data_IF_005643025713
#
_entry.id   IF_005643025713
#
_cell.length_a   1.000
_cell.length_b   1.000
_cell.length_c   1.000
_cell.angle_alpha   90.00
_cell.angle_beta   90.00
_cell.angle_gamma   90.00
#
_symmetry.space_group_name_H-M   'P 1'
#
loop_
_entity.id
_entity.type
_entity.pdbx_description
1 polymer ?
#
# COMPACT_ATOMS: atom_id res chain seq x y z
N UNK A 1 21.54 -15.45 -43.54
CA UNK A 1 21.90 -15.88 -42.84
C UNK A 1 21.85 -15.19 -41.93
N UNK A 2 21.16 -15.18 -40.30
CA UNK A 2 21.17 -14.25 -39.33
C UNK A 2 22.02 -14.28 -38.64
N UNK A 3 22.87 -13.41 -38.11
CA UNK A 3 24.24 -13.45 -37.11
C UNK A 3 23.10 -13.89 -36.17
N UNK A 4 23.86 -14.50 -35.28
CA UNK A 4 23.42 -15.22 -33.73
C UNK A 4 23.99 -14.59 -32.88
N UNK A 5 23.98 -13.47 -32.75
CA UNK A 5 25.42 -12.78 -31.75
C UNK A 5 24.42 -12.02 -30.68
N UNK A 6 23.50 -12.58 -30.04
CA UNK A 6 22.79 -11.72 -29.04
C UNK A 6 23.47 -11.66 -27.45
N UNK A 7 24.86 -11.82 -27.42
CA UNK A 7 26.03 -11.42 -26.41
C UNK A 7 27.06 -10.65 -26.46
N UNK A 8 27.34 -10.15 -28.25
CA UNK A 8 28.22 -9.44 -28.39
C UNK A 8 28.00 -7.67 -27.82
N UNK A 9 27.50 -7.46 -27.01
CA UNK A 9 27.73 -5.87 -26.58
C UNK A 9 28.71 -5.96 -25.31
N UNK A 10 29.95 -5.07 -25.59
CA UNK A 10 31.29 -5.24 -24.95
C UNK A 10 30.87 -4.86 -23.26
N UNK A 11 29.64 -4.01 -23.33
CA UNK A 11 29.66 -3.89 -22.04
C UNK A 11 28.50 -5.23 -21.01
N UNK A 12 28.56 -6.00 -21.84
CA UNK A 12 27.65 -7.41 -21.19
C UNK A 12 28.49 -8.33 -20.71
N UNK A 13 30.37 -8.29 -21.55
CA UNK A 13 31.15 -8.94 -21.22
C UNK A 13 31.94 -8.77 -19.65
N UNK A 14 31.37 -7.69 -19.37
CA UNK A 14 32.17 -7.09 -18.12
C UNK A 14 31.38 -8.00 -16.75
N UNK A 15 30.51 -8.66 -17.06
CA UNK A 15 29.63 -9.04 -15.88
C UNK A 15 29.74 -10.43 -16.01
N UNK A 16 29.99 -11.18 -17.29
CA UNK A 16 30.38 -12.46 -17.24
C UNK A 16 31.36 -12.87 -16.95
N UNK A 17 30.99 -14.40 -16.10
CA UNK A 17 31.99 -15.19 -15.70
C UNK A 17 33.41 -15.44 -16.45
N UNK A 18 34.07 -16.26 -15.92
CA UNK A 18 35.28 -16.41 -16.53
C UNK A 18 35.71 -17.44 -17.65
N UNK A 19 34.39 -18.27 -17.38
CA UNK A 19 34.59 -19.84 -18.21
C UNK A 19 32.94 -19.56 -19.43
N UNK A 20 32.69 -18.52 -19.02
CA UNK A 20 31.17 -18.06 -20.68
C UNK A 20 31.67 -17.78 -21.50
N UNK A 21 33.06 -18.42 -22.29
CA UNK A 21 33.34 -18.45 -23.18
C UNK A 21 32.85 -19.66 -24.09
N UNK A 22 32.13 -20.47 -23.68
CA UNK A 22 31.81 -21.86 -23.97
C UNK A 22 30.20 -21.49 -24.51
N UNK A 23 29.18 -20.64 -24.27
CA UNK A 23 27.94 -20.88 -24.78
C UNK A 23 26.95 -21.40 -23.81
N UNK A 24 27.68 -21.70 -22.07
CA UNK A 24 26.92 -22.11 -21.29
C UNK A 24 26.86 -21.37 -20.37
N UNK A 25 25.46 -20.70 -20.05
CA UNK A 25 25.08 -20.12 -18.75
C UNK A 25 24.53 -21.04 -18.00
N UNK A 26 25.24 -20.74 -16.96
CA UNK A 26 25.02 -22.46 -15.59
C UNK A 26 24.44 -21.56 -14.44
N UNK A 27 23.72 -21.74 -13.51
CA UNK A 27 23.55 -20.88 -11.94
C UNK A 27 25.20 -20.73 -11.64
N UNK A 28 26.00 -21.11 -11.36
CA UNK A 28 27.12 -20.52 -11.15
C UNK A 28 27.82 -19.50 -11.53
N UNK A 29 27.33 -19.46 -12.96
CA UNK A 29 27.29 -18.27 -13.97
C UNK A 29 26.87 -16.97 -13.51
N UNK A 30 25.76 -17.09 -13.50
CA UNK A 30 24.25 -16.00 -12.76
C UNK A 30 24.81 -15.52 -11.06
N UNK A 31 25.03 -16.92 -10.68
CA UNK A 31 26.35 -16.14 -9.11
C UNK A 31 27.06 -15.46 -9.34
N UNK A 32 28.31 -15.24 -10.05
CA UNK A 32 29.06 -14.92 -10.36
C UNK A 32 28.91 -13.05 -10.66
N UNK A 33 27.91 -13.54 -11.99
CA UNK A 33 26.97 -11.76 -12.19
C UNK A 33 26.50 -11.18 -11.58
N UNK A 34 25.58 -12.13 -10.43
CA UNK A 34 25.48 -11.08 -9.50
C UNK A 34 26.30 -10.57 -8.32
N UNK A 35 27.07 -11.49 -8.05
CA UNK A 35 28.32 -11.06 -6.92
C UNK A 35 28.85 -9.78 -7.95
N UNK A 36 29.36 -9.48 -8.81
CA UNK A 36 29.84 -8.23 -9.48
C UNK A 36 29.08 -7.39 -9.55
N UNK A 37 27.71 -7.39 -9.70
CA UNK A 37 26.87 -6.45 -9.51
C UNK A 37 26.38 -5.95 -8.17
N UNK A 38 26.46 -6.59 -6.80
CA UNK A 38 26.56 -6.25 -5.70
C UNK A 38 27.95 -5.69 -4.97
N UNK A 39 29.05 -5.84 -5.57
CA UNK A 39 30.05 -5.31 -5.13
C UNK A 39 30.10 -4.09 -5.72
N UNK A 40 29.92 -3.84 -7.08
CA UNK A 40 30.13 -2.36 -8.06
C UNK A 40 28.81 -1.17 -7.44
N UNK A 41 27.36 -1.80 -6.76
CA UNK A 41 26.41 -1.59 -6.39
C UNK A 41 27.11 -0.98 -4.77
N UNK A 42 27.58 -1.12 -3.93
CA UNK A 42 28.50 -1.05 -2.81
C UNK A 42 29.90 -0.02 -2.91
N UNK A 43 30.41 -0.23 -4.02
CA UNK A 43 31.81 0.07 -4.21
C UNK A 43 31.60 1.58 -4.99
N UNK A 44 30.60 1.42 -5.49
CA UNK A 44 30.21 2.51 -7.28
C UNK A 44 31.25 1.99 -8.01
N UNK A 45 32.13 1.35 -7.66
CA UNK A 45 33.18 0.58 -8.95
C UNK A 45 32.87 -0.75 -9.50
N UNK A 46 33.11 -0.78 -10.62
CA UNK A 46 33.56 -2.61 -10.81
C UNK A 46 34.61 -3.11 -10.88
N UNK A 47 34.23 -4.46 -9.91
CA UNK A 47 35.85 -5.09 -8.73
C UNK A 47 36.45 -5.38 -9.92
N UNK A 48 36.72 -5.90 -11.46
CA UNK A 48 37.33 -5.99 -12.03
C UNK A 48 37.79 -4.65 -12.83
N UNK A 49 37.46 -3.62 -12.88
CA UNK A 49 38.26 -2.20 -13.50
C UNK A 49 39.15 -2.59 -13.80
N UNK A 50 39.78 -2.32 -14.88
CA UNK A 50 41.10 -2.00 -15.54
C UNK A 50 41.52 -0.60 -16.35
N UNK A 51 42.48 -0.13 -16.53
CA UNK A 51 42.97 1.28 -17.60
C UNK A 51 41.72 0.98 -18.76
N UNK A 52 41.79 0.12 -19.74
CA UNK A 52 41.22 -0.15 -20.86
C UNK A 52 39.91 -1.45 -20.68
N UNK A 53 39.05 -1.28 -21.38
CA UNK A 53 38.46 -2.70 -21.41
C UNK A 53 38.77 -3.88 -21.53
N UNK A 54 39.95 -4.22 -22.44
CA UNK A 54 40.87 -5.01 -22.74
C UNK A 54 41.20 -5.77 -21.47
N UNK A 55 41.90 -4.50 -20.40
CA UNK A 55 42.52 -5.08 -19.11
C UNK A 55 41.16 -5.32 -17.97
N UNK A 56 39.97 -4.67 -18.23
CA UNK A 56 39.23 -5.21 -17.45
C UNK A 56 38.67 -6.81 -17.54
N UNK A 57 38.63 -7.10 -19.20
CA UNK A 57 38.33 -8.84 -19.85
C UNK A 57 39.19 -9.41 -19.06
N UNK A 58 40.74 -9.03 -19.35
CA UNK A 58 41.91 -9.41 -18.47
C UNK A 58 42.14 -9.97 -17.10
N UNK A 59 41.47 -8.94 -16.42
CA UNK A 59 41.21 -9.02 -14.72
C UNK A 59 40.09 -10.36 -14.54
N UNK A 60 39.22 -10.01 -15.71
CA UNK A 60 38.08 -11.15 -15.39
C UNK A 60 38.51 -12.63 -15.45
N UNK A 61 39.33 -12.62 -16.16
CA UNK A 61 39.90 -14.16 -17.06
C UNK A 61 40.89 -14.45 -16.32
N UNK A 62 41.53 -13.86 -15.47
CA UNK A 62 42.80 -14.08 -14.51
C UNK A 62 42.16 -13.96 -12.91
N UNK A 63 40.67 -13.46 -12.76
CA UNK A 63 40.02 -13.49 -11.38
C UNK A 63 40.71 -12.64 -10.24
N UNK A 64 41.38 -11.54 -11.07
CA UNK A 64 42.27 -9.99 -10.32
C UNK A 64 41.12 -8.96 -10.32
N UNK A 65 40.30 -9.55 -8.91
CA UNK A 65 39.57 -8.05 -8.60
C UNK A 65 40.69 -7.01 -7.38
N UNK A 66 40.08 -6.07 -7.57
CA UNK A 66 40.09 -4.75 -6.47
C UNK A 66 39.89 -5.43 -5.05
N UNK A 67 41.00 -4.88 -4.22
CA UNK A 67 40.55 -4.96 -3.11
C UNK A 67 39.32 -4.89 -2.55
N UNK A 68 38.11 -5.40 -1.44
CA UNK A 68 37.28 -5.07 -1.11
C UNK A 68 37.87 -3.97 0.22
N UNK A 69 37.02 -2.95 -0.20
CA UNK A 69 37.16 -1.47 1.42
C UNK A 69 36.80 -2.18 2.43
N UNK A 70 37.58 -1.60 3.32
CA UNK A 70 37.62 -2.18 4.95
C UNK A 70 36.01 -2.38 5.26
N UNK A 71 34.92 -1.40 5.14
CA UNK A 71 33.28 -1.39 5.32
C UNK A 71 33.17 -3.09 4.93
N UNK A 72 33.58 -3.54 4.03
CA UNK A 72 32.79 -4.75 3.56
C UNK A 72 33.43 -5.71 4.35
N UNK A 73 32.55 -5.97 5.76
CA UNK A 73 33.33 -7.39 5.90
C UNK A 73 32.54 -8.31 6.51
N UNK A 74 33.45 -9.56 7.92
CA UNK A 74 32.53 -10.27 8.42
C UNK A 74 31.88 -11.09 7.10
N UNK A 75 30.70 -11.89 7.12
CA UNK A 75 29.87 -12.92 6.21
C UNK A 75 29.74 -12.10 4.67
N UNK A 76 29.13 -11.02 5.21
CA UNK A 76 29.23 -10.49 3.46
C UNK A 76 30.88 -10.64 2.59
N UNK A 77 31.30 -9.85 3.36
CA UNK A 77 32.86 -10.16 2.40
C UNK A 77 33.10 -11.46 2.08
N UNK A 78 32.77 -12.50 3.13
CA UNK A 78 33.50 -14.25 2.48
C UNK A 78 32.22 -14.18 1.21
N UNK A 79 30.83 -13.88 1.50
CA UNK A 79 30.19 -14.22 0.69
C UNK A 79 30.32 -13.89 -0.67
N UNK A 80 30.77 -12.22 -0.82
CA UNK A 80 30.94 -11.76 -2.42
C UNK A 80 32.22 -12.12 -2.68
N UNK A 81 33.67 -12.55 -1.73
CA UNK A 81 34.65 -13.23 -2.65
C UNK A 81 34.45 -14.28 -3.03
N UNK A 82 33.33 -15.49 -2.43
CA UNK A 82 32.85 -16.48 -3.05
C UNK A 82 32.17 -16.60 -4.13
N UNK A 83 31.45 -15.39 -4.23
CA UNK A 83 30.20 -15.24 -5.80
C UNK A 83 31.18 -14.77 -7.17
N UNK A 84 32.47 -14.16 -6.62
CA UNK A 84 33.08 -14.16 -7.46
C UNK A 84 34.43 -14.71 -7.49
N UNK A 85 34.51 -16.30 -6.80
CA UNK A 85 34.97 -17.04 -7.33
C UNK A 85 35.66 -17.39 -9.03
N UNK A 86 36.97 -17.27 -9.40
CA UNK A 86 37.19 -17.64 -10.79
C UNK A 86 36.88 -19.00 -10.79
N UNK A 87 37.35 -20.19 -10.14
CA UNK A 87 36.71 -21.69 -9.75
C UNK A 87 35.47 -21.60 -9.34
N UNK A 88 34.48 -22.03 -10.68
CA UNK A 88 32.74 -21.73 -10.38
C UNK A 88 32.67 -22.95 -9.33
N UNK A 89 33.53 -23.89 -9.17
CA UNK A 89 32.85 -25.11 -8.17
C UNK A 89 32.76 -24.82 -6.61
N UNK A 90 33.58 -23.68 -6.83
CA UNK A 90 33.31 -23.08 -5.36
C UNK A 90 32.89 -21.49 -5.37
N UNK A 91 31.87 -21.52 -5.77
CA UNK A 91 30.72 -20.55 -5.56
C UNK A 91 30.39 -21.02 -4.75
N UNK A 92 29.04 -20.43 -4.42
CA UNK A 92 28.16 -21.02 -3.25
C UNK A 92 26.72 -21.06 -3.88
N UNK A 93 26.25 -22.27 -3.88
CA UNK A 93 24.64 -22.04 -4.40
C UNK A 93 23.77 -21.10 -3.94
N UNK A 94 22.97 -20.63 -4.43
CA UNK A 94 21.75 -19.70 -4.50
C UNK A 94 21.41 -19.65 -2.77
N UNK A 95 21.30 -21.27 -2.78
CA UNK A 95 20.09 -21.73 -1.80
C UNK A 95 20.86 -21.16 -0.35
N UNK A 96 22.41 -21.64 -0.73
CA UNK A 96 23.50 -21.29 0.38
C UNK A 96 23.98 -20.09 0.48
N UNK A 97 23.21 -19.14 -0.16
CA UNK A 97 23.69 -17.56 -0.13
C UNK A 97 22.30 -17.02 1.09
N UNK A 98 21.19 -17.66 0.17
CA UNK A 98 19.94 -17.47 1.01
C UNK A 98 19.85 -18.05 2.48
N UNK A 99 20.68 -18.56 2.84
CA UNK A 99 20.92 -19.43 4.16
C UNK A 99 21.93 -19.04 5.16
N UNK A 100 22.53 -17.80 4.62
CA UNK A 100 23.74 -17.03 5.24
C UNK A 100 22.66 -16.22 6.66
N UNK A 101 23.65 -16.39 7.51
CA UNK A 101 23.17 -15.69 8.66
C UNK A 101 22.74 -14.12 8.21
N UNK A 102 23.28 -12.95 7.57
CA UNK A 102 23.09 -12.29 7.18
C UNK A 102 21.50 -11.41 5.89
N UNK A 103 22.10 -12.93 5.60
CA UNK A 103 20.10 -12.96 4.68
C UNK A 103 19.07 -13.48 5.32
N UNK A 104 19.24 -13.87 6.52
CA UNK A 104 18.16 -14.61 7.44
C UNK A 104 17.52 -13.04 8.16
N UNK A 105 18.79 -12.55 8.44
CA UNK A 105 18.59 -11.32 9.56
C UNK A 105 17.39 -10.51 8.45
N UNK A 106 17.95 -9.88 7.42
CA UNK A 106 17.29 -9.09 5.94
C UNK A 106 15.50 -9.72 6.43
N UNK A 107 15.28 -11.04 5.76
CA UNK A 107 14.37 -11.76 6.00
C UNK A 107 13.16 -11.59 6.88
N UNK A 108 14.10 -11.57 7.97
CA UNK A 108 13.48 -11.22 9.24
C UNK A 108 12.73 -9.82 9.63
N UNK A 109 13.76 -8.83 9.08
CA UNK A 109 13.66 -7.51 9.12
C UNK A 109 12.07 -7.28 8.37
N UNK A 110 11.78 -7.82 7.14
CA UNK A 110 11.34 -7.28 6.02
C UNK A 110 10.06 -7.75 6.79
N UNK A 111 9.69 -9.02 6.70
CA UNK A 111 8.58 -9.72 7.60
C UNK A 111 8.01 -9.23 8.81
N UNK A 112 9.31 -8.37 9.69
CA UNK A 112 8.75 -7.69 10.67
C UNK A 112 8.07 -6.17 9.92
N UNK A 113 8.52 -5.80 9.09
CA UNK A 113 8.07 -4.55 8.48
C UNK A 113 6.37 -4.74 7.59
N UNK A 114 6.66 -5.88 7.24
CA UNK A 114 4.85 -6.48 6.51
C UNK A 114 4.32 -6.23 7.64
N UNK A 115 4.30 -6.86 8.44
CA UNK A 115 3.55 -6.94 9.99
C UNK A 115 2.84 -6.05 10.39
N UNK A 116 3.97 -4.87 10.83
CA UNK A 116 3.95 -3.40 11.17
C UNK A 116 2.86 -2.63 10.43
N UNK A 117 3.08 -2.80 9.24
CA UNK A 117 2.30 -1.88 7.45
C UNK A 117 0.48 -2.52 8.47
N UNK A 118 0.34 -3.91 8.13
CA UNK A 118 -0.45 -4.21 8.07
C UNK A 118 -1.36 -4.34 9.77
N UNK A 119 -0.27 -4.04 10.53
CA UNK A 119 -0.85 -3.57 11.79
C UNK A 119 -1.53 -2.09 12.14
N UNK A 120 -0.87 -1.28 11.76
CA UNK A 120 -0.70 0.47 11.33
C UNK A 120 -2.41 0.52 10.16
N UNK A 121 -2.11 -0.54 9.33
CA UNK A 121 -3.36 -0.12 8.29
C UNK A 121 -4.92 -1.00 9.22
N UNK A 122 -4.71 -1.91 10.01
CA UNK A 122 -6.13 -2.39 10.41
C UNK A 122 -5.81 -1.21 11.39
N UNK A 123 -5.24 -0.66 12.62
CA UNK A 123 -5.60 0.00 13.70
C UNK A 123 -6.34 1.66 13.36
N UNK A 124 -6.02 1.94 11.91
CA UNK A 124 -6.57 2.85 10.50
C UNK A 124 -8.20 2.67 10.11
N UNK A 125 -8.03 1.67 9.99
CA UNK A 125 -9.54 0.98 9.37
C UNK A 125 -10.45 1.42 10.71
N UNK A 126 -10.18 0.72 11.86
CA UNK A 126 -10.84 0.25 13.25
C UNK A 126 -11.32 1.59 13.63
N UNK A 127 -9.97 2.50 13.85
CA UNK A 127 -10.36 4.25 13.93
C UNK A 127 -11.66 4.57 13.21
N UNK A 128 -11.87 4.44 11.68
CA UNK A 128 -12.75 4.69 10.99
C UNK A 128 -13.81 4.24 10.81
N UNK A 129 -14.04 2.58 11.09
CA UNK A 129 -15.14 1.79 11.56
C UNK A 129 -15.55 2.72 12.92
N UNK A 130 -15.48 3.09 14.07
CA UNK A 130 -15.60 3.77 15.08
C UNK A 130 -16.30 5.39 14.84
N UNK A 131 -15.38 6.08 14.16
CA UNK A 131 -15.91 7.01 13.51
C UNK A 131 -17.61 7.21 13.17
N UNK A 132 -17.51 6.43 11.95
CA UNK A 132 -18.75 6.16 11.32
C UNK A 132 -19.84 5.52 11.72
N UNK A 133 -19.77 4.40 12.76
CA UNK A 133 -20.66 3.86 13.24
C UNK A 133 -21.15 5.05 14.81
N UNK A 134 -20.15 6.37 15.38
CA UNK A 134 -20.59 7.27 16.28
C UNK A 134 -21.73 7.92 14.76
N UNK A 135 -21.31 8.35 13.35
CA UNK A 135 -21.69 9.31 12.50
C UNK A 135 -23.21 8.61 12.50
N UNK A 136 -23.53 7.18 12.02
CA UNK A 136 -24.91 6.63 11.79
C UNK A 136 -25.48 6.50 13.18
N UNK A 137 -24.87 6.83 14.62
CA UNK A 137 -26.20 6.80 15.48
C UNK A 137 -26.49 7.91 15.90
N UNK A 138 -25.49 9.14 15.48
CA UNK A 138 -26.17 10.85 15.48
C UNK A 138 -27.42 10.96 14.62
N UNK A 139 -27.30 10.33 12.89
CA UNK A 139 -27.97 10.50 12.56
C UNK A 139 -29.41 9.52 12.40
N UNK A 140 -29.27 8.51 13.21
CA UNK A 140 -30.45 8.12 13.27
C UNK A 140 -31.47 8.47 14.46
N UNK A 141 -30.92 9.13 15.57
CA UNK A 141 -31.61 9.94 16.58
C UNK A 141 -32.00 11.07 15.95
N UNK A 142 -31.14 12.06 14.89
CA UNK A 142 -31.31 13.35 14.21
C UNK A 142 -32.70 12.54 13.04
N UNK A 143 -33.04 11.82 12.71
CA UNK A 143 -34.23 11.27 11.87
C UNK A 143 -35.22 10.91 12.81
N UNK A 144 -34.82 10.36 14.11
CA UNK A 144 -36.00 9.82 14.67
C UNK A 144 -36.51 11.27 15.51
N UNK A 145 -35.95 12.17 16.24
CA UNK A 145 -36.53 13.49 16.11
C UNK A 145 -37.18 14.24 14.98
N UNK A 146 -36.88 14.26 13.76
CA UNK A 146 -37.37 14.81 12.80
C UNK A 146 -38.61 14.37 12.53
N UNK A 147 -38.72 13.04 12.57
CA UNK A 147 -40.21 12.14 12.37
C UNK A 147 -41.01 12.89 13.63
N UNK A 148 -40.51 12.63 14.70
CA UNK A 148 -41.57 13.20 16.21
C UNK A 148 -42.01 14.68 15.31
N UNK A 149 -41.54 15.26 15.42
CA UNK A 149 -41.39 17.40 15.07
C UNK A 149 -42.45 17.41 14.11
N UNK A 150 -42.44 16.40 13.15
CA UNK A 150 -43.15 16.24 11.92
C UNK A 150 -44.68 15.71 12.31
N UNK A 151 -44.86 14.63 13.32
CA UNK A 151 -45.96 13.75 13.33
C UNK A 151 -46.43 15.17 15.19
N UNK A 152 -45.93 15.75 16.00
CA UNK A 152 -46.20 16.45 16.87
C UNK A 152 -46.67 18.24 16.29
N UNK A 153 -46.23 18.22 14.63
CA UNK A 153 -46.64 19.88 13.87
C UNK A 153 -48.21 19.09 13.41
N UNK A 154 -48.16 18.34 12.39
CA UNK A 154 -49.53 17.66 12.14
C UNK A 154 -50.53 17.66 13.10
N UNK A 155 -50.31 16.88 14.26
CA UNK A 155 -51.31 17.20 15.03
C UNK A 155 -51.80 18.94 15.52
N UNK A 156 -50.78 19.52 16.18
CA UNK A 156 -51.26 20.50 15.91
C UNK A 156 -51.94 21.57 14.99
N UNK A 157 -51.88 21.10 13.75
CA UNK A 157 -52.60 21.51 12.38
C UNK A 157 -54.25 21.25 12.74
N UNK A 158 -54.01 20.35 12.88
CA UNK A 158 -55.55 19.19 12.98
C UNK A 158 -56.35 19.92 14.09
N UNK A 159 -55.71 20.04 15.58
CA UNK A 159 -55.82 20.62 16.50
C UNK A 159 -56.65 22.10 15.89
N UNK A 160 -56.05 22.84 15.50
CA UNK A 160 -56.28 24.11 14.86
C UNK A 160 -56.89 24.15 13.82
N UNK A 161 -57.36 23.66 13.00
CA UNK A 161 -58.33 23.16 12.47
C UNK A 161 -59.53 22.41 12.99
N UNK A 162 -59.79 21.68 14.01
CA UNK A 162 -60.96 21.34 14.52
C UNK A 162 -61.54 22.78 15.46
N UNK A 163 -60.56 23.45 16.10
CA UNK A 163 -61.03 24.58 16.97
C UNK A 163 -61.73 25.65 15.62
N UNK A 164 -60.92 26.02 14.63
CA UNK A 164 -61.62 26.59 13.76
C UNK A 164 -63.00 26.26 13.40
N UNK A 165 -63.33 24.93 12.90
CA UNK A 165 -64.26 24.21 12.76
C UNK A 165 -65.82 24.74 13.86
N UNK A 166 -65.43 24.33 14.96
CA UNK A 166 -66.09 24.05 15.94
C UNK A 166 -66.71 25.88 16.44
N UNK A 167 -65.56 26.31 16.56
CA UNK A 167 -65.63 28.08 16.43
C UNK A 167 -66.46 28.83 15.16
N UNK A 168 -66.71 28.44 13.95
CA UNK A 168 -67.76 28.33 12.96
C UNK A 168 -68.90 28.09 13.49
N UNK A 169 -69.24 27.02 13.94
CA UNK A 169 -70.79 26.38 13.96
C UNK A 169 -70.93 26.83 15.45
N UNK A 170 -70.30 27.03 16.78
CA UNK A 170 -70.84 28.62 17.34
C UNK A 170 -71.62 29.64 17.35
N UNK A 171 -70.62 29.96 16.54
CA UNK A 171 -71.09 31.64 15.40
C UNK A 171 -72.30 31.64 14.67
N UNK A 172 -72.74 30.03 13.97
CA UNK A 172 -73.92 29.86 13.43
C UNK A 172 -75.04 29.68 14.28
N UNK A 173 -74.73 28.85 15.39
CA UNK A 173 -75.52 28.87 16.10
C UNK A 173 -76.07 30.35 16.79
N UNK A 174 -74.90 31.04 17.03
CA UNK A 174 -75.34 32.72 17.95
C UNK A 174 -76.23 33.30 16.85
N UNK A 175 -75.95 33.30 15.44
CA UNK A 175 -76.57 34.33 14.28
C UNK A 175 -78.31 33.61 14.74
N UNK A 176 -77.98 32.37 14.73
CA UNK A 176 -79.71 31.85 14.34
C UNK A 176 -80.36 32.37 15.66
N UNK A 177 -79.90 32.50 16.88
CA UNK A 177 -80.62 32.99 17.96
C UNK A 177 -80.72 34.48 18.20
N UNK A 178 -79.85 35.11 17.49
CA UNK A 178 -80.41 36.45 17.24
C UNK A 178 -81.48 37.00 15.88
N UNK A 179 -81.35 35.84 15.21
CA UNK A 179 -82.61 36.07 14.07
C UNK A 179 -84.03 35.73 14.61
N UNK A 180 -84.28 34.99 15.44
CA UNK A 180 -84.95 34.07 16.48
C UNK A 180 -85.36 35.18 17.36
N UNK A 181 -84.61 35.75 17.87
CA UNK A 181 -84.56 36.64 19.31
C UNK A 181 -85.22 38.50 18.68
N UNK A 182 -84.82 38.74 17.24
CA UNK A 182 -85.72 39.49 16.98
C UNK A 182 -87.06 39.46 16.15
N UNK A 183 -87.00 38.45 15.76
CA UNK A 183 -88.26 37.75 15.12
C UNK A 183 -89.27 38.29 16.51
N UNK A 184 -88.59 37.99 17.51
CA UNK A 184 -89.76 37.85 18.68
C UNK A 184 -89.69 39.56 19.19
N UNK A 185 -89.15 39.68 18.87
CA UNK A 185 -89.02 41.36 19.20
C UNK A 185 -90.16 42.35 18.50
N UNK A 186 -90.10 41.87 17.07
CA UNK A 186 -90.84 42.68 15.89
C UNK A 186 -92.59 42.27 15.95
N UNK A 187 -93.14 41.05 17.29
CA UNK A 187 -94.10 41.00 17.12
C UNK A 187 -95.19 41.22 18.41
N UNK A 188 -94.22 42.72 19.28
CA UNK A 188 -94.67 43.23 20.86
C UNK A 188 -94.86 45.05 19.83
#
# INVERSE_FOLDING_TARGET
>A
MASKTYLYAAGTLNYAAPETEQNKMTSESDVWSIGVIIIEVITGIHPFKGLTQKDTLSNISSGKYKPLPDYIQGELRIMLEGMISKDYTKRPTVKALLESETMQLVGMIEKSKEQKGFGQENEQMNKKVNELEMKVRSLEVEKEQEKQDKVKEQKRADIAEQEKVNALSEKDKLIVVKDITIAVKEQE
#
